data_IF_625253170391
#
_entry.id   IF_625253170391
#
_cell.length_a   1.000
_cell.length_b   1.000
_cell.length_c   1.000
_cell.angle_alpha   90.00
_cell.angle_beta   90.00
_cell.angle_gamma   90.00
#
_symmetry.space_group_name_H-M   'P 1'
#
loop_
_entity.id
_entity.type
_entity.pdbx_description
1 polymer ?
#
# COMPACT_ATOMS: atom_id res chain seq x y z
N UNK A 1 -3.38 -5.66 25.15
CA UNK A 1 -3.20 -4.90 23.59
C UNK A 1 -1.86 -3.77 23.81
N UNK A 2 -1.17 -3.65 23.08
CA UNK A 2 -0.47 -2.16 23.19
C UNK A 2 -1.75 -1.38 22.95
N UNK A 3 -1.80 0.11 23.55
CA UNK A 3 -2.01 1.33 23.25
C UNK A 3 -1.11 2.28 22.75
N UNK A 4 -1.07 2.92 21.27
CA UNK A 4 -0.78 3.83 21.04
C UNK A 4 -0.68 5.49 21.19
N UNK A 5 -0.38 6.08 22.16
CA UNK A 5 -0.89 7.54 22.06
C UNK A 5 0.37 8.22 21.94
N UNK A 6 0.73 8.89 21.51
CA UNK A 6 1.87 9.94 21.20
C UNK A 6 2.30 10.65 22.85
N UNK A 7 4.14 10.87 23.25
CA UNK A 7 4.15 11.79 24.17
C UNK A 7 3.56 12.61 24.33
N UNK A 8 3.61 13.59 23.04
CA UNK A 8 3.18 14.94 23.72
C UNK A 8 1.80 15.14 23.86
N UNK A 9 0.85 14.22 23.61
CA UNK A 9 -0.50 14.56 23.66
C UNK A 9 -1.36 13.42 25.31
N UNK A 10 0.05 12.10 25.27
CA UNK A 10 -0.43 11.49 27.26
C UNK A 10 0.02 12.57 27.79
N UNK A 11 1.10 13.22 27.66
CA UNK A 11 1.51 14.18 28.97
C UNK A 11 0.85 15.30 28.51
N UNK A 12 -0.04 16.14 27.90
CA UNK A 12 -0.68 17.11 27.74
C UNK A 12 -1.70 16.50 28.50
N UNK A 13 -2.45 15.17 28.08
CA UNK A 13 -3.50 14.59 28.91
C UNK A 13 -3.72 14.53 30.49
N UNK A 14 -2.11 13.50 30.32
CA UNK A 14 -1.95 13.50 32.02
C UNK A 14 -1.92 14.91 32.60
N UNK A 15 -1.22 15.87 32.15
CA UNK A 15 -1.67 17.51 33.09
C UNK A 15 -3.29 17.72 32.89
N UNK A 16 -3.43 17.79 32.34
CA UNK A 16 -4.94 18.50 31.92
C UNK A 16 -5.67 17.28 31.26
N UNK A 17 -6.81 16.55 32.26
CA UNK A 17 -7.64 15.27 31.23
C UNK A 17 -8.71 15.64 30.70
N UNK A 18 -9.31 17.23 31.19
CA UNK A 18 -10.40 17.43 30.47
C UNK A 18 -9.93 17.87 28.75
N UNK A 19 -9.07 18.29 28.49
CA UNK A 19 -8.85 18.76 27.19
C UNK A 19 -9.85 18.38 25.99
N UNK A 20 -10.23 19.25 25.60
CA UNK A 20 -11.07 19.23 24.48
C UNK A 20 -10.45 18.76 22.93
N UNK A 21 -11.25 17.97 22.39
CA UNK A 21 -10.70 17.61 20.82
C UNK A 21 -9.92 18.64 20.12
N UNK A 22 -10.15 19.55 19.61
CA UNK A 22 -9.35 20.55 19.20
C UNK A 22 -8.34 20.64 19.58
N UNK A 23 -8.20 21.16 20.73
CA UNK A 23 -6.97 21.17 21.77
C UNK A 23 -6.01 20.21 21.57
N UNK A 24 -6.75 18.65 21.71
CA UNK A 24 -5.80 17.99 21.22
C UNK A 24 -5.34 17.87 19.82
N UNK A 25 -5.72 18.42 18.91
CA UNK A 25 -5.72 18.05 17.28
C UNK A 25 -4.00 19.14 17.65
N UNK A 26 -4.30 20.69 18.26
CA UNK A 26 -3.43 21.77 17.98
C UNK A 26 -2.18 20.84 18.43
N UNK A 27 -2.26 19.73 19.51
CA UNK A 27 -0.85 19.51 20.16
C UNK A 27 0.37 18.66 19.19
N UNK A 28 -0.29 18.16 17.84
CA UNK A 28 0.73 17.58 16.85
C UNK A 28 -0.13 17.66 15.66
N UNK A 29 -0.92 18.60 15.36
CA UNK A 29 -1.35 18.95 13.87
C UNK A 29 -2.48 17.71 13.47
N UNK A 30 -3.23 16.74 14.31
CA UNK A 30 -4.08 15.94 13.95
C UNK A 30 -5.15 16.13 13.45
N UNK A 31 -5.55 15.20 12.89
CA UNK A 31 -7.01 15.41 12.33
C UNK A 31 -8.06 14.94 13.67
N UNK A 32 -9.39 15.39 13.41
CA UNK A 32 -10.17 15.19 14.45
C UNK A 32 -10.08 14.30 14.83
N UNK A 33 -10.48 13.21 14.03
CA UNK A 33 -10.69 11.47 14.71
C UNK A 33 -9.38 10.64 15.07
N UNK A 34 -8.58 11.41 14.84
CA UNK A 34 -7.02 10.89 15.69
C UNK A 34 -6.94 11.39 17.30
N UNK A 35 -7.50 12.78 17.39
CA UNK A 35 -7.29 13.50 18.58
C UNK A 35 -8.79 12.73 19.10
N UNK A 36 -9.87 12.41 18.67
CA UNK A 36 -10.71 11.92 19.59
C UNK A 36 -10.58 10.48 19.86
N UNK A 37 -9.64 9.81 19.03
CA UNK A 37 -9.51 8.51 19.43
C UNK A 37 -8.27 8.58 20.64
N UNK A 38 -7.51 9.58 20.65
CA UNK A 38 -6.32 9.70 21.59
C UNK A 38 -6.75 9.82 22.87
N UNK A 39 -7.88 10.83 23.09
CA UNK A 39 -8.56 11.23 24.65
C UNK A 39 -9.01 9.60 24.75
N UNK A 40 -10.25 9.20 23.82
CA UNK A 40 -10.74 7.93 24.52
C UNK A 40 -9.95 6.93 24.92
N UNK A 41 -8.88 6.70 24.22
CA UNK A 41 -7.39 6.30 24.88
C UNK A 41 -6.99 6.25 25.98
N UNK A 42 -6.75 7.60 26.36
CA UNK A 42 -6.65 7.67 27.07
C UNK A 42 -7.37 8.00 28.38
N UNK A 43 -8.58 7.74 28.34
CA UNK A 43 -9.23 7.63 29.07
C UNK A 43 -9.22 5.62 30.07
N UNK A 44 -9.86 5.51 28.55
CA UNK A 44 -9.23 3.31 28.89
C UNK A 44 -8.46 3.02 29.49
N UNK A 45 -6.85 4.10 29.70
CA UNK A 45 -5.85 3.99 30.18
C UNK A 45 -5.91 4.19 31.70
N UNK A 46 -6.62 5.60 31.76
CA UNK A 46 -6.59 6.46 33.45
C UNK A 46 -7.49 5.40 33.66
N UNK A 47 -8.59 4.74 33.59
CA UNK A 47 -9.69 4.26 34.67
C UNK A 47 -9.03 2.65 34.43
N UNK A 48 -8.75 2.08 33.27
CA UNK A 48 -8.23 0.64 33.71
C UNK A 48 -7.06 0.05 34.37
N UNK A 49 -6.41 1.35 34.98
CA UNK A 49 -5.11 0.59 35.71
C UNK A 49 -3.72 0.32 35.01
N UNK A 50 -3.92 0.20 33.53
CA UNK A 50 -2.95 0.06 33.01
C UNK A 50 -1.47 0.93 32.85
N UNK A 51 -1.41 1.72 33.53
CA UNK A 51 -0.39 2.63 33.39
C UNK A 51 0.92 2.34 32.56
N UNK A 52 1.38 0.97 33.01
CA UNK A 52 2.80 0.53 32.55
C UNK A 52 2.43 -0.21 30.87
N UNK A 53 1.85 0.35 30.01
CA UNK A 53 1.33 -0.28 28.68
C UNK A 53 1.81 0.70 27.53
N UNK A 54 1.83 1.79 27.81
CA UNK A 54 1.50 3.58 26.67
C UNK A 54 2.92 3.28 25.79
N UNK A 55 2.50 2.63 24.67
CA UNK A 55 4.03 3.28 23.87
C UNK A 55 4.00 4.63 23.01
N UNK A 56 5.22 5.14 23.15
CA UNK A 56 5.08 6.43 22.28
C UNK A 56 5.94 6.53 21.15
N UNK A 57 6.01 5.57 20.17
CA UNK A 57 6.75 5.69 19.42
C UNK A 57 5.83 6.21 18.26
N UNK A 58 6.43 7.13 17.69
CA UNK A 58 6.11 7.90 16.06
C UNK A 58 5.94 6.79 15.50
N UNK A 59 4.89 6.75 14.60
CA UNK A 59 4.89 5.70 13.05
C UNK A 59 6.13 5.22 12.89
N UNK A 60 7.35 4.45 13.27
CA UNK A 60 7.85 3.79 12.53
C UNK A 60 7.28 2.59 11.57
N UNK A 61 6.82 3.49 10.15
CA UNK A 61 6.96 2.61 9.32
C UNK A 61 7.76 1.19 9.18
N UNK A 62 7.05 0.13 9.57
CA UNK A 62 7.96 -0.99 9.98
C UNK A 62 9.00 -0.99 8.88
N UNK A 63 10.45 -0.47 8.86
CA UNK A 63 11.44 -1.05 7.25
C UNK A 63 10.87 -1.74 6.49
N UNK A 64 10.87 -3.13 7.34
CA UNK A 64 10.35 -4.68 6.91
C UNK A 64 9.21 -4.39 5.97
N UNK A 65 7.64 -4.06 6.50
CA UNK A 65 6.67 -3.78 5.86
C UNK A 65 6.46 -2.75 4.68
N UNK A 66 7.66 -1.64 4.95
CA UNK A 66 7.42 -0.76 3.46
C UNK A 66 8.63 -1.55 2.71
N UNK A 67 9.70 -2.16 2.95
CA UNK A 67 10.67 -2.77 2.29
C UNK A 67 9.49 -4.00 1.31
N UNK A 68 8.43 -4.64 2.21
CA UNK A 68 7.98 -5.56 1.47
C UNK A 68 6.94 -5.08 0.85
N UNK A 69 6.38 -3.63 0.92
CA UNK A 69 5.52 -3.19 -0.03
C UNK A 69 6.05 -2.72 -1.33
N UNK A 70 7.39 -2.24 -1.42
CA UNK A 70 8.09 -1.93 -2.58
C UNK A 70 8.44 -3.11 -3.32
N UNK A 71 9.19 -4.09 -2.29
CA UNK A 71 9.66 -5.40 -3.71
C UNK A 71 8.18 -6.38 -4.17
N UNK A 72 7.23 -6.13 -3.06
CA UNK A 72 5.86 -6.28 -4.28
C UNK A 72 5.21 -5.29 -5.61
N UNK A 73 5.56 -4.06 -5.01
CA UNK A 73 5.76 -3.43 -6.43
C UNK A 73 6.55 -3.40 -7.48
N UNK A 74 7.96 -3.70 -7.16
CA UNK A 74 9.09 -4.34 -8.24
C UNK A 74 8.76 -5.35 -8.55
N UNK A 75 8.19 -6.29 -8.49
CA UNK A 75 7.66 -7.84 -8.75
C UNK A 75 6.80 -7.79 -9.77
N UNK A 76 5.88 -6.63 -9.62
CA UNK A 76 4.73 -6.48 -10.81
C UNK A 76 5.41 -6.24 -11.64
N UNK A 77 6.41 -4.53 -11.73
CA UNK A 77 6.81 -3.79 -12.40
C UNK A 77 7.70 -4.63 -13.42
N UNK A 78 8.56 -5.06 -12.93
CA UNK A 78 9.43 -6.50 -13.52
C UNK A 78 8.41 -7.35 -14.89
N UNK A 79 7.71 -7.83 -14.02
CA UNK A 79 6.75 -8.78 -14.76
C UNK A 79 6.42 -8.32 -15.87
N UNK A 80 5.63 -7.15 -15.45
CA UNK A 80 4.99 -5.64 -16.72
C UNK A 80 5.89 -5.58 -18.22
N UNK A 81 7.14 -5.55 -18.08
CA UNK A 81 8.25 -5.04 -18.50
C UNK A 81 8.47 -6.41 -19.25
N UNK A 82 8.73 -7.36 -18.48
CA UNK A 82 9.53 -8.73 -19.60
C UNK A 82 7.57 -8.80 -20.57
N UNK A 83 6.50 -8.88 -19.97
CA UNK A 83 5.04 -8.98 -20.48
C UNK A 83 5.01 -8.52 -21.80
N UNK A 84 5.20 -7.12 -21.92
CA UNK A 84 5.07 -6.17 -22.57
C UNK A 84 6.52 -6.32 -23.65
N UNK A 85 7.44 -7.06 -23.61
CA UNK A 85 8.28 -7.21 -24.56
C UNK A 85 8.23 -8.69 -25.13
N UNK A 86 7.52 -9.50 -24.72
CA UNK A 86 7.49 -10.66 -25.28
C UNK A 86 6.01 -11.56 -25.47
N UNK A 87 5.59 -11.77 -24.58
CA UNK A 87 3.95 -12.58 -24.95
C UNK A 87 2.93 -12.07 -24.73
N UNK A 88 3.10 -10.82 -23.68
CA UNK A 88 1.56 -10.22 -23.35
C UNK A 88 0.90 -10.99 -22.04
N UNK A 89 -0.30 -10.07 -22.32
CA UNK A 89 -1.90 -11.24 -21.41
C UNK A 89 -2.75 -11.16 -21.96
N UNK A 90 -3.89 -12.23 -22.17
CA UNK A 90 -5.55 -11.85 -22.78
C UNK A 90 -6.22 -11.57 -21.65
N UNK A 91 -5.92 -11.24 -20.49
CA UNK A 91 -7.01 -10.49 -19.39
C UNK A 91 -6.33 -10.59 -17.97
N UNK A 92 -6.99 -9.49 -17.33
CA UNK A 92 -6.84 -10.17 -15.71
C UNK A 92 -6.51 -10.78 -14.94
N UNK A 93 -7.39 -12.14 -15.06
CA UNK A 93 -7.22 -13.61 -15.01
C UNK A 93 -5.85 -14.03 -15.26
N UNK A 94 -6.01 -13.85 -16.86
CA UNK A 94 -4.37 -14.83 -16.80
C UNK A 94 -3.34 -13.96 -16.25
N UNK A 95 -3.25 -12.53 -16.10
CA UNK A 95 -2.03 -12.25 -15.73
C UNK A 95 -1.94 -12.13 -14.16
N UNK A 96 -3.15 -12.68 -13.36
CA UNK A 96 -2.89 -13.37 -12.13
C UNK A 96 -2.31 -14.34 -12.12
N UNK A 97 -2.99 -15.58 -13.24
CA UNK A 97 -2.19 -16.64 -13.35
C UNK A 97 -0.87 -16.77 -13.31
N UNK A 98 -0.36 -15.97 -14.22
CA UNK A 98 1.28 -15.65 -14.45
C UNK A 98 1.55 -14.94 -13.52
N UNK A 99 1.30 -14.26 -12.32
CA UNK A 99 1.78 -13.42 -11.45
C UNK A 99 1.96 -14.67 -9.99
N UNK A 100 1.01 -15.39 -9.51
CA UNK A 100 0.73 -16.09 -9.20
C UNK A 100 1.36 -17.46 -9.02
N UNK A 101 1.08 -18.06 -10.88
CA UNK A 101 2.24 -18.97 -10.84
C UNK A 101 3.92 -18.87 -10.90
N UNK A 102 4.07 -17.22 -10.62
CA UNK A 102 5.89 -17.14 -10.62
C UNK A 102 5.97 -17.16 -8.85
N UNK A 103 5.60 -16.46 -8.60
CA UNK A 103 5.86 -15.58 -7.08
C UNK A 103 5.20 -16.48 -6.15
N UNK A 104 4.48 -17.37 -6.33
CA UNK A 104 3.69 -18.31 -5.38
C UNK A 104 4.51 -19.20 -4.65
N UNK A 105 5.04 -19.69 -5.53
CA UNK A 105 5.67 -21.07 -5.61
C UNK A 105 7.41 -20.94 -5.25
N UNK A 106 7.67 -19.47 -4.94
CA UNK A 106 9.24 -19.37 -4.66
C UNK A 106 9.52 -19.37 -2.75
N UNK A 107 10.11 -20.27 -2.38
CA UNK A 107 10.25 -19.94 -0.57
C UNK A 107 11.04 -18.89 -0.68
N UNK A 108 10.36 -18.19 0.19
CA UNK A 108 11.02 -16.68 0.68
C UNK A 108 10.29 -15.59 0.04
N UNK A 109 9.56 -15.74 -1.02
CA UNK A 109 8.99 -14.67 -1.36
C UNK A 109 7.11 -14.70 -0.99
N UNK A 110 6.83 -13.51 -0.58
CA UNK A 110 5.54 -13.20 0.20
C UNK A 110 4.55 -12.81 -1.48
N UNK A 111 4.14 -13.72 -1.70
CA UNK A 111 2.39 -13.56 -2.67
C UNK A 111 1.87 -12.52 -2.26
N UNK A 112 1.36 -11.80 -3.09
CA UNK A 112 0.33 -10.45 -2.81
C UNK A 112 -1.08 -10.93 -2.73
N UNK A 113 -1.64 -10.45 -1.74
CA UNK A 113 -3.17 -10.27 -2.21
C UNK A 113 -3.81 -9.94 -3.16
N UNK A 114 -5.21 -10.48 -3.37
CA UNK A 114 -5.86 -9.78 -4.78
C UNK A 114 -6.01 -8.26 -4.87
N UNK A 115 -6.13 -8.01 -3.42
CA UNK A 115 -6.18 -5.94 -3.35
C UNK A 115 -4.87 -5.74 -3.39
N UNK A 116 -3.95 -6.07 -3.09
CA UNK A 116 -2.40 -5.45 -3.42
C UNK A 116 -2.31 -5.66 -4.24
N UNK A 117 -2.59 -6.83 -5.40
CA UNK A 117 -2.26 -6.82 -6.84
C UNK A 117 -2.55 -6.24 -7.50
N UNK A 118 -4.23 -6.13 -7.19
CA UNK A 118 -4.82 -4.62 -8.38
C UNK A 118 -4.59 -3.61 -8.09
N UNK A 119 -3.86 -2.91 -6.63
CA UNK A 119 -2.86 -1.53 -6.56
C UNK A 119 -2.09 -1.67 -7.46
N UNK A 120 -1.31 -2.37 -7.27
CA UNK A 120 -0.26 -2.55 -7.75
C UNK A 120 0.27 -2.54 -9.24
N UNK A 121 -0.67 -3.54 -10.09
CA UNK A 121 -1.12 -3.33 -11.37
C UNK A 121 -1.60 -1.96 -11.74
N UNK A 122 -2.68 -1.53 -11.09
CA UNK A 122 -3.59 0.04 -11.60
C UNK A 122 -1.58 1.08 -11.37
N UNK A 123 -0.92 0.98 -10.47
CA UNK A 123 0.01 1.77 -10.10
C UNK A 123 0.99 1.65 -11.49
N UNK A 124 1.52 0.59 -11.34
CA UNK A 124 1.97 0.30 -13.02
C UNK A 124 2.17 0.71 -13.97
N UNK A 125 1.04 -0.07 -14.48
CA UNK A 125 0.45 0.72 -15.87
C UNK A 125 0.37 2.22 -15.93
N UNK A 126 0.27 2.67 -14.67
CA UNK A 126 -0.13 4.49 -14.87
C UNK A 126 1.58 4.97 -14.41
N UNK A 127 2.58 4.30 -14.11
CA UNK A 127 3.76 4.39 -14.37
C UNK A 127 4.83 4.35 -15.67
N UNK A 128 3.98 3.13 -16.51
CA UNK A 128 4.67 2.50 -17.38
C UNK A 128 4.64 3.23 -18.91
N UNK A 129 5.81 3.94 -19.01
CA UNK A 129 5.62 4.12 -20.37
C UNK A 129 5.69 3.59 -21.65
N UNK A 130 4.65 3.81 -22.04
CA UNK A 130 4.22 2.45 -22.91
C UNK A 130 5.17 2.67 -24.58
N UNK A 131 5.48 3.54 -24.53
CA UNK A 131 6.22 4.62 -26.07
C UNK A 131 7.89 3.18 -26.73
N UNK A 132 7.83 2.28 -25.33
CA UNK A 132 9.05 1.61 -25.16
C UNK A 132 9.00 0.23 -25.30
N UNK A 133 8.03 -0.25 -25.56
CA UNK A 133 6.86 -1.44 -25.64
C UNK A 133 6.67 -1.55 -26.69
N UNK A 134 6.79 -2.82 -27.58
CA UNK A 134 6.02 -3.74 -28.79
C UNK A 134 4.36 -3.83 -28.28
N UNK A 135 3.72 -4.18 -27.26
CA UNK A 135 2.76 -4.53 -26.55
C UNK A 135 2.30 -3.26 -25.46
N UNK A 136 1.00 -2.73 -26.00
CA UNK A 136 0.34 -1.79 -24.51
C UNK A 136 -0.78 -2.25 -24.13
N UNK A 137 -1.40 -2.00 -22.82
CA UNK A 137 -2.34 -2.63 -21.99
C UNK A 137 -3.45 -1.64 -22.26
N UNK A 138 -4.50 -2.69 -22.57
CA UNK A 138 -5.86 -2.13 -22.62
C UNK A 138 -7.07 -2.35 -21.91
N UNK A 139 -7.68 -1.40 -21.94
CA UNK A 139 -8.58 -1.91 -21.05
C UNK A 139 -10.15 -2.47 -21.81
N UNK A 140 -10.28 -3.64 -21.31
CA UNK A 140 -11.67 -4.15 -22.36
C UNK A 140 -13.23 -3.50 -21.64
N UNK A 141 -13.77 -3.54 -22.64
CA UNK A 141 -15.28 -3.29 -22.54
C UNK A 141 -16.26 -4.65 -21.75
N UNK A 142 -15.46 -5.73 -21.93
CA UNK A 142 -16.02 -6.70 -21.53
C UNK A 142 -15.44 -7.24 -20.19
N UNK A 143 -15.76 -6.75 -19.19
CA UNK A 143 -15.75 -7.02 -17.09
C UNK A 143 -14.96 -8.48 -17.26
N UNK A 144 -15.32 -9.29 -17.87
CA UNK A 144 -14.42 -10.63 -17.68
C UNK A 144 -13.28 -11.05 -17.86
N UNK A 145 -13.15 -10.20 -19.17
CA UNK A 145 -11.10 -9.82 -19.59
C UNK A 145 -10.83 -8.59 -18.54
N UNK A 146 -11.56 -7.64 -18.38
CA UNK A 146 -10.85 -6.75 -17.83
C UNK A 146 -9.94 -5.55 -18.37
N UNK A 147 -8.61 -6.22 -18.45
CA UNK A 147 -7.24 -5.74 -18.87
C UNK A 147 -6.64 -6.95 -19.91
N UNK A 148 -6.13 -6.66 -21.29
CA UNK A 148 -5.51 -7.39 -21.91
C UNK A 148 -4.37 -6.80 -22.74
N UNK A 149 -3.50 -7.06 -23.10
CA UNK A 149 -2.47 -6.76 -24.51
C UNK A 149 -2.63 -6.84 -25.71
N UNK A 150 -1.95 -5.70 -26.38
CA UNK A 150 -2.15 -5.89 -27.91
C UNK A 150 -1.03 -4.99 -28.34
N UNK A 151 -0.90 -5.34 -29.81
CA UNK A 151 0.24 -4.35 -30.55
C UNK A 151 0.46 -3.16 -30.29
N UNK A 152 1.17 -2.17 -29.80
CA UNK A 152 1.36 -1.47 -29.87
C UNK A 152 1.50 -0.25 -30.83
N UNK A 153 0.52 0.45 -31.19
CA UNK A 153 0.94 1.32 -32.75
C UNK A 153 1.73 2.71 -32.74
N UNK A 154 1.92 2.76 -31.33
CA UNK A 154 3.34 3.77 -31.22
C UNK A 154 4.19 3.52 -31.13
N UNK A 155 4.61 2.61 -30.76
CA UNK A 155 6.18 1.54 -30.59
C UNK A 155 6.69 2.13 -31.68
N UNK A 156 8.12 3.12 -31.06
CA UNK A 156 9.09 3.62 -31.95
C UNK A 156 9.74 3.05 -31.42
N UNK A 157 10.35 1.72 -32.44
CA UNK A 157 11.62 0.70 -32.38
C UNK A 157 12.99 1.94 -32.02
N UNK A 158 13.42 1.67 -30.83
CA UNK A 158 14.84 2.57 -30.47
C UNK A 158 15.98 1.78 -31.78
N UNK A 159 16.56 2.37 -32.37
CA UNK A 159 17.20 1.46 -33.68
C UNK A 159 19.13 1.35 -32.65
N UNK A 160 18.90 0.18 -32.35
CA UNK A 160 19.97 -0.45 -31.11
C UNK A 160 21.28 -0.67 -32.45
#
# INVERSE_FOLDING_TARGET
>A
MSVYLPKKVYDALKAKPDLTIEEVMKIQNSPYSTAARYRQKFKELHDGGYLRQVHHQINKTKIERWRRINHQFQQMTDLLTELLNTSGFESTGHLREIYYGRFSRVKGIETQSRRNFNRYFKRAREEIDFSKFKLKIYKSSITRVGFYTAENPEFKPSDC
#
